data_IF_673366820549
#
_entry.id   IF_673366820549
#
_cell.length_a   1.000
_cell.length_b   1.000
_cell.length_c   1.000
_cell.angle_alpha   90.00
_cell.angle_beta   90.00
_cell.angle_gamma   90.00
#
_symmetry.space_group_name_H-M   'P 1'
#
loop_
_entity.id
_entity.type
_entity.pdbx_description
1 polymer ?
#
# COMPACT_ATOMS: atom_id res chain seq x y z
N UNK A 1 71.61 21.08 -27.24
CA UNK A 1 70.12 21.63 -27.73
C UNK A 1 68.95 21.05 -27.00
N UNK A 2 68.70 21.15 -25.66
CA UNK A 2 67.54 19.93 -25.27
C UNK A 2 66.34 20.71 -25.28
N UNK A 3 65.18 19.76 -25.89
CA UNK A 3 63.85 20.14 -26.17
C UNK A 3 63.25 19.39 -24.91
N UNK A 4 62.44 20.29 -24.27
CA UNK A 4 61.70 19.85 -22.82
C UNK A 4 60.22 19.23 -22.94
N UNK A 5 59.72 18.76 -23.58
CA UNK A 5 58.81 17.89 -23.64
C UNK A 5 57.24 17.80 -22.16
N UNK A 6 56.52 19.19 -22.95
CA UNK A 6 55.71 19.22 -21.81
C UNK A 6 54.55 18.18 -21.74
N UNK A 7 54.73 17.94 -20.76
CA UNK A 7 53.12 16.39 -21.03
C UNK A 7 51.86 17.33 -19.93
N UNK A 8 51.19 17.71 -20.84
CA UNK A 8 49.72 18.46 -20.03
C UNK A 8 48.80 17.14 -19.73
N UNK A 9 48.54 17.08 -18.73
CA UNK A 9 47.58 16.02 -18.35
C UNK A 9 46.10 17.01 -18.12
N UNK A 10 45.26 16.30 -19.22
CA UNK A 10 43.68 16.69 -18.95
C UNK A 10 43.34 16.30 -17.65
N UNK A 11 42.94 17.07 -16.67
CA UNK A 11 41.81 16.43 -15.65
C UNK A 11 40.64 16.71 -16.12
N UNK A 12 39.78 14.76 -16.71
CA UNK A 12 38.47 14.63 -16.71
C UNK A 12 38.04 15.01 -15.92
N UNK A 13 36.89 16.21 -15.58
CA UNK A 13 36.19 16.37 -14.58
C UNK A 13 34.40 15.35 -14.65
N UNK A 14 34.92 14.44 -13.94
CA UNK A 14 33.18 13.85 -13.68
C UNK A 14 32.70 14.56 -12.83
N UNK A 15 31.49 14.69 -13.77
CA UNK A 15 29.85 15.33 -13.05
C UNK A 15 29.39 14.06 -12.90
N UNK A 16 29.34 14.45 -11.11
CA UNK A 16 28.16 13.02 -10.65
C UNK A 16 26.90 14.17 -10.85
N UNK A 17 26.08 13.28 -11.96
CA UNK A 17 24.80 14.16 -11.98
C UNK A 17 23.83 13.52 -10.31
N UNK A 18 23.83 14.12 -9.39
CA UNK A 18 22.91 13.55 -8.59
C UNK A 18 21.18 13.62 -9.06
N UNK A 19 20.63 12.25 -9.37
CA UNK A 19 19.04 12.28 -9.50
C UNK A 19 18.52 12.74 -8.58
N UNK A 20 17.90 13.96 -8.45
CA UNK A 20 17.15 14.27 -7.68
C UNK A 20 16.18 13.38 -7.21
N UNK A 21 15.67 12.73 -6.15
CA UNK A 21 14.53 11.61 -5.99
C UNK A 21 13.18 12.87 -5.92
N UNK A 22 12.96 12.57 -6.49
CA UNK A 22 11.19 13.39 -6.45
C UNK A 22 10.31 13.46 -4.92
N UNK A 23 9.97 14.51 -4.40
CA UNK A 23 9.41 14.42 -3.48
C UNK A 23 8.23 13.99 -3.22
N UNK A 24 8.27 13.02 -2.35
CA UNK A 24 6.63 12.43 -1.90
C UNK A 24 5.76 13.66 -2.04
N UNK A 25 4.28 13.11 -2.53
CA UNK A 25 3.07 14.40 -2.50
C UNK A 25 2.53 14.51 -1.11
N UNK A 26 2.22 15.69 -0.75
CA UNK A 26 1.56 15.87 0.48
C UNK A 26 -0.10 15.11 0.64
N UNK A 27 -0.25 14.69 1.82
CA UNK A 27 -1.42 14.76 2.09
C UNK A 27 -2.51 15.04 1.91
N UNK A 28 -3.46 14.78 0.74
CA UNK A 28 -4.82 15.43 0.75
C UNK A 28 -5.41 15.53 1.76
N UNK A 29 -6.46 16.51 1.71
CA UNK A 29 -7.83 16.98 2.56
C UNK A 29 -8.56 16.09 2.84
N UNK A 30 -9.19 15.11 1.37
CA UNK A 30 -9.86 14.25 0.88
C UNK A 30 -9.61 13.13 0.77
N UNK A 31 -9.95 12.11 -0.21
CA UNK A 31 -9.88 11.21 -0.28
C UNK A 31 -9.21 11.37 -2.15
N UNK A 32 -8.27 10.24 -2.56
CA UNK A 32 -7.57 10.48 -3.66
C UNK A 32 -8.92 9.25 -4.52
N UNK A 33 -9.46 10.19 -5.93
CA UNK A 33 -10.41 9.82 -6.57
C UNK A 33 -10.22 9.06 -7.67
N UNK A 34 -9.09 8.94 -8.35
CA UNK A 34 -8.01 8.65 -9.39
C UNK A 34 -6.44 8.02 -9.66
N UNK A 35 -6.55 7.60 -10.36
CA UNK A 35 -5.05 7.05 -10.50
C UNK A 35 -4.13 6.36 -9.41
N UNK A 36 -4.97 5.78 -8.74
CA UNK A 36 -4.34 4.87 -7.56
C UNK A 36 -3.24 4.45 -7.57
N UNK A 37 -2.33 3.91 -8.65
CA UNK A 37 -1.01 3.50 -9.03
C UNK A 37 -0.04 4.62 -9.35
N UNK A 38 -0.27 5.89 -8.30
CA UNK A 38 0.71 7.07 -8.43
C UNK A 38 1.96 7.16 -7.29
N UNK A 39 2.78 7.86 -6.97
CA UNK A 39 3.28 8.40 -6.58
C UNK A 39 2.83 8.54 -4.93
N UNK A 40 2.54 8.04 -3.88
CA UNK A 40 1.70 8.60 -3.04
C UNK A 40 2.78 9.24 -1.68
N UNK A 41 1.75 10.34 -0.79
CA UNK A 41 2.61 10.49 0.64
C UNK A 41 3.75 9.36 1.53
N UNK A 42 4.69 10.25 1.77
CA UNK A 42 5.45 9.46 2.82
C UNK A 42 4.81 9.57 4.27
N UNK A 43 3.56 9.94 4.57
CA UNK A 43 2.48 9.93 5.60
C UNK A 43 1.49 9.53 5.72
N UNK A 44 0.32 9.43 7.25
CA UNK A 44 -0.59 9.12 6.92
C UNK A 44 -0.81 9.72 8.27
N UNK A 45 -2.21 11.03 8.06
CA UNK A 45 -2.22 11.21 9.46
C UNK A 45 -1.33 12.46 9.98
N UNK A 46 -0.23 12.76 9.49
CA UNK A 46 0.99 13.52 9.94
C UNK A 46 1.94 12.42 10.52
N UNK A 47 2.05 11.04 10.79
CA UNK A 47 2.63 10.01 10.86
C UNK A 47 3.36 9.31 9.97
N UNK A 48 4.38 9.25 10.15
CA UNK A 48 5.36 8.23 8.61
C UNK A 48 4.49 6.86 8.63
N UNK A 49 4.72 6.82 7.27
CA UNK A 49 4.13 5.74 6.50
C UNK A 49 5.13 4.29 7.49
N UNK A 50 4.38 2.98 7.70
CA UNK A 50 5.25 1.92 8.11
C UNK A 50 6.33 1.22 7.04
N UNK A 51 7.33 1.38 7.77
CA UNK A 51 8.53 0.82 7.39
C UNK A 51 8.23 -0.49 7.24
N UNK A 52 9.29 -1.51 6.51
CA UNK A 52 9.04 -2.77 5.95
C UNK A 52 9.54 -3.59 7.45
N UNK A 53 10.19 -3.27 8.50
CA UNK A 53 10.92 -3.92 9.76
C UNK A 53 9.60 -3.20 10.62
N UNK A 54 9.01 -2.07 10.85
CA UNK A 54 7.95 -1.91 11.39
C UNK A 54 7.02 -2.13 11.24
N UNK A 55 6.51 -2.66 10.33
CA UNK A 55 5.23 -3.33 9.62
C UNK A 55 5.52 -5.31 10.24
N UNK A 56 6.75 -5.20 10.14
CA UNK A 56 6.99 -6.70 10.60
C UNK A 56 7.11 -6.78 11.97
N UNK A 57 7.48 -5.79 12.98
CA UNK A 57 7.10 -5.69 14.04
C UNK A 57 5.81 -5.82 14.55
N UNK A 58 4.93 -4.93 13.85
CA UNK A 58 3.48 -4.98 14.08
C UNK A 58 2.72 -5.97 14.03
N UNK A 59 3.09 -6.96 12.89
CA UNK A 59 2.71 -7.95 12.26
C UNK A 59 2.90 -9.36 13.73
N UNK A 60 4.25 -8.69 14.24
CA UNK A 60 4.28 -10.11 15.25
C UNK A 60 3.71 -9.94 16.51
N UNK A 61 3.04 -8.93 16.54
CA UNK A 61 2.40 -8.59 17.76
C UNK A 61 0.30 -8.90 17.43
N UNK A 62 -0.09 -10.52 18.31
CA UNK A 62 -1.45 -10.73 17.85
C UNK A 62 -2.54 -10.21 17.67
N UNK A 63 -2.47 -8.91 18.62
CA UNK A 63 -3.53 -8.19 18.58
C UNK A 63 -3.23 -7.42 17.68
N UNK A 64 -2.63 -6.84 16.54
CA UNK A 64 -2.72 -6.23 15.48
C UNK A 64 -3.14 -6.96 14.34
N UNK A 65 -3.97 -6.27 13.46
CA UNK A 65 -4.67 -6.73 12.33
C UNK A 65 -4.50 -5.77 11.06
N UNK A 66 -3.69 -6.76 10.12
CA UNK A 66 -4.00 -6.54 8.86
C UNK A 66 -4.84 -6.40 7.74
N UNK A 67 -5.16 -5.53 7.12
CA UNK A 67 -6.40 -5.49 6.35
C UNK A 67 -5.82 -4.94 4.61
N UNK A 68 -5.63 -6.12 3.90
CA UNK A 68 -5.64 -6.17 2.48
C UNK A 68 -6.51 -5.12 1.76
N UNK A 69 -6.64 -4.06 1.03
CA UNK A 69 -7.96 -3.79 0.05
C UNK A 69 -7.86 -3.33 -1.00
N UNK A 70 -6.87 -4.51 -1.85
CA UNK A 70 -6.23 -4.33 -2.84
C UNK A 70 -7.93 -5.36 -3.41
N UNK A 71 -8.38 -4.62 -4.77
CA UNK A 71 -9.45 -4.67 -5.76
C UNK A 71 -9.48 -6.32 -6.34
N UNK A 72 -10.75 -6.87 -6.36
CA UNK A 72 -10.78 -8.17 -7.49
C UNK A 72 -9.99 -7.80 -8.80
N UNK A 73 -9.04 -8.76 -9.29
CA UNK A 73 -8.98 -8.36 -10.78
C UNK A 73 -10.27 -8.56 -11.32
N UNK A 74 -10.00 -7.25 -12.34
CA UNK A 74 -11.10 -7.64 -12.89
C UNK A 74 -11.25 -8.78 -14.14
N UNK A 75 -12.26 -9.22 -14.47
CA UNK A 75 -12.77 -10.58 -15.13
C UNK A 75 -12.50 -10.22 -16.91
N UNK A 76 -11.03 -10.47 -17.26
CA UNK A 76 -10.78 -10.17 -18.47
C UNK A 76 -12.00 -10.17 -19.94
N UNK A 77 -11.49 -9.14 -20.60
CA UNK A 77 -12.57 -8.79 -21.37
C UNK A 77 -12.37 -9.78 -22.53
N UNK A 78 -12.92 -9.98 -23.82
CA UNK A 78 -13.31 -10.75 -24.66
C UNK A 78 -13.20 -12.13 -24.83
N UNK A 79 -13.18 -12.46 -23.15
CA UNK A 79 -13.60 -14.25 -22.95
C UNK A 79 -15.14 -14.47 -23.98
N UNK A 80 -14.62 -16.11 -24.82
CA UNK A 80 -15.94 -16.35 -25.25
C UNK A 80 -16.93 -16.46 -24.22
N UNK A 81 -18.51 -16.45 -24.77
CA UNK A 81 -19.61 -16.60 -24.57
C UNK A 81 -19.38 -17.98 -23.81
N UNK A 82 -19.49 -18.36 -22.56
CA UNK A 82 -19.76 -19.71 -21.77
C UNK A 82 -17.85 -19.73 -21.08
N UNK A 83 -17.19 -18.85 -21.07
CA UNK A 83 -15.74 -19.22 -20.37
C UNK A 83 -16.20 -19.29 -18.90
N UNK A 84 -15.68 -20.32 -18.32
CA UNK A 84 -15.54 -20.05 -16.61
C UNK A 84 -14.27 -19.62 -16.61
N UNK A 85 -14.50 -18.38 -16.03
CA UNK A 85 -13.47 -17.82 -15.81
C UNK A 85 -12.98 -18.03 -14.21
N UNK A 86 -12.10 -18.39 -13.75
CA UNK A 86 -11.56 -18.67 -12.18
C UNK A 86 -10.54 -17.65 -12.31
N UNK A 87 -10.73 -16.45 -10.85
CA UNK A 87 -10.31 -15.90 -10.30
C UNK A 87 -8.92 -16.38 -9.89
N UNK A 88 -7.60 -15.85 -9.95
CA UNK A 88 -6.50 -16.08 -10.00
C UNK A 88 -6.25 -16.40 -8.14
N UNK A 89 -5.53 -17.19 -7.27
CA UNK A 89 -5.92 -17.08 -5.61
C UNK A 89 -5.23 -15.96 -5.79
N UNK A 90 -5.59 -15.27 -4.68
CA UNK A 90 -4.79 -13.83 -3.86
C UNK A 90 -3.73 -14.51 -2.56
N UNK A 91 -2.99 -13.78 -2.91
CA UNK A 91 -1.86 -14.20 -1.77
C UNK A 91 -1.49 -12.47 -1.18
N UNK A 92 -1.64 -13.06 0.01
CA UNK A 92 -1.36 -11.59 1.13
C UNK A 92 -0.93 -11.91 2.10
N UNK A 93 -0.46 -10.93 2.95
CA UNK A 93 0.18 -10.88 3.93
C UNK A 93 -0.21 -12.17 5.19
N UNK A 94 0.30 -12.89 5.46
CA UNK A 94 0.15 -14.18 6.08
C UNK A 94 -0.75 -13.25 7.63
N UNK A 95 -1.87 -14.39 7.47
CA UNK A 95 -3.12 -13.64 8.74
C UNK A 95 -3.89 -12.45 8.22
N UNK A 96 -3.55 -11.59 7.33
CA UNK A 96 -4.70 -10.49 6.82
C UNK A 96 -5.90 -10.83 6.18
N UNK A 97 -6.56 -10.29 6.63
CA UNK A 97 -7.69 -9.93 6.00
C UNK A 97 -8.32 -9.18 5.10
N UNK A 98 -8.79 -9.54 4.31
CA UNK A 98 -8.74 -8.85 2.64
C UNK A 98 -10.50 -8.67 2.69
N UNK A 99 -10.46 -7.39 2.12
CA UNK A 99 -11.36 -6.54 2.19
C UNK A 99 -11.54 -5.68 1.07
N UNK A 100 -11.67 -6.40 -0.21
CA UNK A 100 -11.31 -5.66 -1.44
C UNK A 100 -12.62 -4.85 -1.86
N UNK A 101 -12.31 -3.41 -2.99
CA UNK A 101 -13.26 -2.25 -3.35
C UNK A 101 -13.25 -1.32 -2.01
N UNK A 102 -12.42 -1.62 -0.83
CA UNK A 102 -12.70 -0.41 0.48
C UNK A 102 -12.11 0.84 0.15
N UNK A 103 -10.93 0.49 -0.68
CA UNK A 103 -10.15 1.51 -1.06
C UNK A 103 -10.32 2.66 -1.62
N UNK A 104 -11.66 2.89 -2.67
CA UNK A 104 -12.07 3.70 -3.78
C UNK A 104 -12.36 5.18 -2.82
N UNK A 105 -11.79 6.26 -3.80
CA UNK A 105 -11.93 7.21 -3.04
C UNK A 105 -13.75 7.47 -2.69
N UNK A 106 -14.09 7.14 -3.93
CA UNK A 106 -15.76 7.08 -3.63
C UNK A 106 -16.50 5.88 -3.74
N UNK A 107 -17.08 5.93 -2.51
CA UNK A 107 -17.32 4.11 -2.25
C UNK A 107 -19.54 4.33 -2.67
N UNK A 108 -19.95 3.74 -3.43
CA UNK A 108 -20.89 3.06 -3.03
C UNK A 108 -21.72 2.75 -1.78
N UNK A 109 -22.62 3.29 -1.24
CA UNK A 109 -23.57 3.10 0.09
C UNK A 109 -23.11 1.81 0.50
N UNK A 110 -23.40 0.64 -0.44
CA UNK A 110 -23.28 -1.00 -0.27
C UNK A 110 -21.90 -0.76 0.28
N UNK A 111 -20.79 -0.84 -0.34
CA UNK A 111 -19.81 -0.80 -0.27
C UNK A 111 -18.90 -0.06 1.21
N UNK A 112 -19.30 1.26 1.47
CA UNK A 112 -19.62 2.18 2.85
C UNK A 112 -20.18 0.87 3.90
N UNK A 113 -21.30 0.54 3.73
CA UNK A 113 -21.84 -0.15 5.12
C UNK A 113 -21.13 -1.42 4.74
N UNK A 114 -20.37 -2.18 3.90
CA UNK A 114 -19.70 -3.50 3.61
C UNK A 114 -18.53 -3.02 4.52
N UNK A 115 -17.77 -2.52 4.09
CA UNK A 115 -16.37 -1.82 5.17
C UNK A 115 -16.91 -1.77 6.65
N UNK A 116 -18.19 -0.86 6.88
CA UNK A 116 -18.15 -0.22 7.95
C UNK A 116 -18.68 -1.77 9.25
N UNK A 117 -19.18 -2.36 8.51
CA UNK A 117 -19.59 -3.43 9.06
C UNK A 117 -18.73 -4.73 9.39
N UNK A 118 -17.55 -4.99 8.47
CA UNK A 118 -16.12 -5.74 8.44
C UNK A 118 -15.64 -5.14 9.53
N UNK A 119 -15.46 -3.92 9.17
CA UNK A 119 -14.19 -3.64 10.77
C UNK A 119 -14.84 -3.57 12.66
N UNK A 120 -16.22 -3.32 12.15
CA UNK A 120 -16.82 -3.54 13.18
C UNK A 120 -17.21 -5.27 13.77
N UNK A 121 -17.16 -5.77 13.34
CA UNK A 121 -16.86 -7.63 13.41
C UNK A 121 -15.35 -8.04 12.94
N UNK A 122 -14.26 -7.20 12.71
CA UNK A 122 -13.38 -7.57 12.80
C UNK A 122 -12.48 -7.24 14.06
N UNK A 123 -13.13 -5.90 14.71
CA UNK A 123 -12.50 -5.54 16.00
C UNK A 123 -13.83 -6.24 17.28
N UNK A 124 -14.38 -6.44 17.09
CA UNK A 124 -15.55 -6.71 17.93
C UNK A 124 -16.51 -5.38 18.41
N UNK A 125 -16.25 -4.14 17.52
CA UNK A 125 -16.91 -2.91 17.85
C UNK A 125 -15.42 -2.27 18.17
N UNK A 126 -14.27 -2.83 19.18
CA UNK A 126 -13.32 -2.08 19.74
C UNK A 126 -12.52 -1.02 18.76
N UNK A 127 -12.89 0.35 19.08
CA UNK A 127 -12.58 1.41 18.09
C UNK A 127 -10.72 1.87 18.65
N UNK A 128 -10.62 1.29 19.34
CA UNK A 128 -8.60 1.37 19.96
C UNK A 128 -7.78 0.33 19.37
N UNK A 129 -8.45 -0.56 18.59
CA UNK A 129 -7.72 -2.15 17.77
C UNK A 129 -7.17 -1.78 16.72
N UNK A 130 -5.97 -1.91 16.80
CA UNK A 130 -4.94 -1.20 15.95
C UNK A 130 -4.63 -2.39 14.62
N UNK A 131 -5.19 -1.08 13.63
CA UNK A 131 -5.36 -1.74 12.11
C UNK A 131 -4.04 -1.16 11.41
N UNK A 132 -3.95 -2.17 10.66
CA UNK A 132 -3.23 -1.90 9.20
C UNK A 132 -3.12 -2.03 8.20
N UNK A 133 -3.54 -1.30 7.47
CA UNK A 133 -4.01 -1.28 6.47
C UNK A 133 -2.82 -1.18 5.04
N UNK A 134 -3.06 -2.07 4.00
CA UNK A 134 -2.13 -2.35 3.12
C UNK A 134 -2.76 -3.01 1.18
N UNK A 135 -2.04 -2.67 0.35
CA UNK A 135 -2.38 -2.69 -0.79
C UNK A 135 -1.19 -3.52 -1.53
N UNK A 136 -0.73 -2.84 -2.63
CA UNK A 136 0.49 -2.51 -3.46
C UNK A 136 1.36 -1.43 -3.23
N UNK A 137 2.88 -1.60 -3.17
CA UNK A 137 3.33 -0.57 -3.36
C UNK A 137 2.73 0.72 -4.24
N UNK A 138 2.79 1.96 -3.49
CA UNK A 138 2.56 3.12 -4.21
C UNK A 138 0.98 3.03 -4.72
N UNK A 139 0.18 2.17 -3.56
CA UNK A 139 -1.38 2.30 -3.84
C UNK A 139 -2.06 2.99 -3.05
N UNK A 140 -2.75 3.87 -3.37
CA UNK A 140 -3.64 5.25 -3.13
C UNK A 140 -4.45 4.35 -2.12
N UNK A 141 -5.07 3.62 -2.59
CA UNK A 141 -6.49 2.65 -1.93
C UNK A 141 -6.22 2.09 -0.81
N UNK A 142 -4.89 1.99 -0.37
CA UNK A 142 -4.28 1.26 1.22
C UNK A 142 -4.96 2.94 2.19
N UNK A 143 -4.35 3.89 1.38
CA UNK A 143 -4.01 5.29 2.19
C UNK A 143 -5.72 5.84 2.11
N UNK A 144 -6.35 5.50 1.65
CA UNK A 144 -8.15 6.01 1.35
C UNK A 144 -8.37 5.22 2.34
N UNK A 145 -8.69 3.88 2.21
CA UNK A 145 -9.45 3.13 3.49
C UNK A 145 -8.62 3.17 5.17
N UNK A 146 -7.57 3.75 5.02
CA UNK A 146 -6.55 3.72 6.38
C UNK A 146 -8.00 5.21 6.75
N UNK A 147 -7.47 5.76 6.36
CA UNK A 147 -8.33 7.59 6.03
C UNK A 147 -9.90 7.31 6.23
N UNK A 148 -10.47 6.48 5.53
CA UNK A 148 -11.82 6.37 5.84
C UNK A 148 -12.24 5.42 7.37
N UNK A 149 -11.34 4.43 7.83
CA UNK A 149 -11.33 3.65 9.02
C UNK A 149 -11.23 5.03 10.30
N UNK A 150 -10.19 5.79 10.22
CA UNK A 150 -9.89 6.84 11.32
C UNK A 150 -11.09 7.37 11.12
N UNK A 151 -11.88 8.34 10.25
CA UNK A 151 -12.87 8.75 9.83
C UNK A 151 -14.57 8.17 10.93
N UNK A 152 -13.75 6.74 10.81
CA UNK A 152 -15.13 6.20 11.19
C UNK A 152 -14.69 5.92 13.00
N UNK A 153 -13.88 6.76 13.39
CA UNK A 153 -13.30 6.81 14.64
C UNK A 153 -12.51 5.29 15.40
N UNK A 154 -12.19 4.71 14.67
CA UNK A 154 -10.73 3.80 15.21
C UNK A 154 -9.06 4.82 15.03
N UNK A 155 -8.48 4.75 16.67
CA UNK A 155 -8.12 5.41 16.71
C UNK A 155 -6.20 5.31 16.39
N UNK A 156 -6.56 3.97 16.22
CA UNK A 156 -5.30 3.52 15.92
C UNK A 156 -5.04 2.20 14.26
N UNK A 157 -5.20 3.50 13.39
CA UNK A 157 -4.89 3.02 12.33
C UNK A 157 -3.21 3.43 11.77
N UNK A 158 -3.04 2.28 11.03
CA UNK A 158 -1.39 2.83 10.72
C UNK A 158 -1.63 2.41 9.19
N UNK A 159 -0.62 2.14 8.12
CA UNK A 159 -0.84 2.57 7.05
C UNK A 159 0.84 2.05 6.60
N UNK A 160 0.85 1.12 5.69
CA UNK A 160 2.26 0.38 5.20
C UNK A 160 1.91 0.85 3.89
N UNK A 161 2.82 1.49 2.76
CA UNK A 161 2.82 2.17 1.80
C UNK A 161 3.78 1.12 0.85
N UNK A 162 4.82 0.23 1.36
CA UNK A 162 5.13 -1.01 0.68
C UNK A 162 4.30 -1.88 -0.15
N UNK A 163 3.46 -2.14 0.49
CA UNK A 163 2.45 -3.21 0.27
C UNK A 163 2.76 -4.25 0.48
N UNK A 164 2.30 -5.28 -0.37
CA UNK A 164 2.59 -7.03 -0.38
C UNK A 164 4.10 -7.08 -0.91
N UNK A 165 4.42 -5.82 -2.10
CA UNK A 165 5.87 -6.12 -2.47
C UNK A 165 6.88 -5.94 -1.62
N UNK A 166 7.26 -4.98 -0.96
CA UNK A 166 7.60 -4.65 0.26
C UNK A 166 8.02 -5.80 0.95
N UNK A 167 6.77 -6.44 1.34
CA UNK A 167 6.78 -7.90 2.47
C UNK A 167 7.43 -9.11 2.13
N UNK A 168 7.27 -8.76 0.74
CA UNK A 168 7.83 -10.51 -0.39
C UNK A 168 8.96 -9.93 -0.51
N UNK A 169 9.60 -8.98 -0.87
CA UNK A 169 11.07 -8.34 -0.49
C UNK A 169 11.77 -8.69 0.03
N UNK A 170 11.23 -8.73 1.34
CA UNK A 170 11.73 -9.00 2.85
C UNK A 170 11.81 -10.09 3.29
N UNK A 171 11.09 -11.17 2.26
CA UNK A 171 11.36 -12.77 2.41
C UNK A 171 10.25 -13.13 3.57
N UNK A 172 8.90 -11.69 3.75
CA UNK A 172 7.93 -12.33 4.87
C UNK A 172 6.98 -13.03 4.53
N UNK A 173 6.45 -13.34 5.31
CA UNK A 173 5.21 -14.86 5.43
C UNK A 173 4.13 -13.88 4.05
N UNK A 174 3.58 -14.95 3.27
CA UNK A 174 2.53 -14.61 2.67
C UNK A 174 1.82 -16.15 2.42
N UNK A 175 0.29 -15.44 2.53
CA UNK A 175 -0.68 -16.57 2.31
C UNK A 175 -1.54 -16.49 1.73
N UNK A 176 -2.46 -17.47 0.95
CA UNK A 176 -3.54 -17.50 0.02
C UNK A 176 -4.63 -17.21 0.42
N UNK A 177 -5.51 -15.81 0.81
CA UNK A 177 -6.63 -15.09 1.43
C UNK A 177 -7.61 -14.93 0.55
N UNK A 178 -8.63 -15.31 0.94
CA UNK A 178 -10.39 -15.24 0.25
C UNK A 178 -10.64 -14.03 1.06
N UNK A 179 -11.40 -12.89 0.03
CA UNK A 179 -12.12 -11.61 0.44
C UNK A 179 -13.06 -12.50 1.24
N UNK A 180 -13.51 -11.31 2.12
CA UNK A 180 -14.58 -11.35 3.31
C UNK A 180 -15.72 -10.74 3.02
N UNK A 181 -16.79 -12.02 3.27
CA UNK A 181 -18.11 -11.76 2.41
C UNK A 181 -18.66 -10.34 2.95
#
# INVERSE_FOLDING_TARGET
MNRRKALAFALAGFALATLAAAAAPPEPPGYRLDDYQSPTPDTFNGEPALSVEAAKAAWSDPKTIFIDVLPHPPRPEGLPKGTIWQEKPHAGIARSIWLPEVGRGALAPETEAYFSRSLSEITGGDKDAILVFYCKRACWMSWNAAKRAASMGYSQVRWYSDGIEGWREAGLPTETIAPRP
#
